data_IF_386477837509
#
_entry.id   IF_386477837509
#
_cell.length_a   1.000
_cell.length_b   1.000
_cell.length_c   1.000
_cell.angle_alpha   90.00
_cell.angle_beta   90.00
_cell.angle_gamma   90.00
#
_symmetry.space_group_name_H-M   'P 1'
#
loop_
_entity.id
_entity.type
_entity.pdbx_description
1 polymer ?
#
# COMPACT_ATOMS: atom_id res chain seq x y z
N UNK A 1 -1.66 -28.41 -18.00
CA UNK A 1 -1.77 -26.99 -18.25
C UNK A 1 -1.29 -26.07 -16.93
N UNK A 2 -0.07 -25.20 -17.05
CA UNK A 2 -0.26 -24.88 -15.58
C UNK A 2 0.01 -23.37 -16.26
N UNK A 3 -1.01 -22.93 -15.44
CA UNK A 3 -1.46 -20.49 -15.75
C UNK A 3 0.26 -20.12 -15.29
N UNK A 4 0.67 -19.44 -16.06
CA UNK A 4 1.47 -18.49 -15.92
C UNK A 4 0.94 -17.48 -15.18
N UNK A 5 1.12 -16.86 -13.92
CA UNK A 5 1.06 -16.05 -13.19
C UNK A 5 2.07 -14.77 -14.10
N UNK A 6 0.79 -13.88 -14.28
CA UNK A 6 1.99 -12.22 -14.88
C UNK A 6 2.47 -11.72 -13.43
N UNK A 7 4.20 -11.76 -13.93
CA UNK A 7 5.09 -11.54 -12.76
C UNK A 7 5.04 -9.51 -13.17
N UNK A 8 3.83 -8.84 -12.18
CA UNK A 8 3.81 -7.43 -12.66
C UNK A 8 5.23 -6.80 -12.14
N UNK A 9 6.36 -6.23 -13.45
CA UNK A 9 7.64 -5.73 -13.50
C UNK A 9 7.43 -4.37 -12.79
N UNK A 10 7.15 -4.04 -11.66
CA UNK A 10 7.32 -2.16 -11.35
C UNK A 10 8.75 -1.85 -11.66
N UNK A 11 8.99 -1.55 -13.01
CA UNK A 11 10.16 -1.11 -13.24
C UNK A 11 10.44 0.57 -12.29
N UNK A 12 10.60 0.79 -11.05
CA UNK A 12 10.92 2.27 -10.77
C UNK A 12 11.90 2.90 -11.77
N UNK A 13 11.56 3.22 -12.82
CA UNK A 13 12.55 4.03 -13.41
C UNK A 13 13.20 5.42 -12.01
N UNK A 14 13.77 5.52 -11.38
CA UNK A 14 14.54 6.16 -10.80
C UNK A 14 15.20 7.47 -11.07
N UNK A 15 14.80 8.23 -12.32
CA UNK A 15 15.67 9.09 -13.07
C UNK A 15 14.96 10.45 -12.89
N UNK A 16 13.75 10.62 -12.28
CA UNK A 16 13.39 11.99 -11.76
C UNK A 16 12.05 11.46 -10.73
N UNK A 17 12.04 10.27 -9.55
CA UNK A 17 10.62 9.53 -9.11
C UNK A 17 10.73 10.41 -8.35
N UNK A 18 9.36 11.65 -8.66
CA UNK A 18 8.54 11.94 -7.48
C UNK A 18 7.71 10.60 -6.98
N UNK A 19 7.77 10.60 -5.33
CA UNK A 19 7.32 9.53 -4.59
C UNK A 19 6.16 9.62 -5.45
N UNK A 20 5.40 8.17 -5.49
CA UNK A 20 3.50 8.45 -5.80
C UNK A 20 3.04 9.21 -5.05
N UNK A 21 2.72 10.01 -5.51
CA UNK A 21 1.59 10.79 -4.35
C UNK A 21 0.70 10.47 -4.23
N UNK A 22 0.39 10.45 -2.47
CA UNK A 22 -0.92 9.58 -1.85
C UNK A 22 -2.18 10.06 -2.82
N UNK A 23 -2.33 11.34 -3.22
CA UNK A 23 -3.39 11.67 -4.07
C UNK A 23 -3.56 10.97 -5.64
N UNK A 24 -2.92 9.70 -6.41
CA UNK A 24 -2.96 9.27 -7.62
C UNK A 24 -3.34 7.84 -6.79
N UNK A 25 -3.38 7.57 -5.66
CA UNK A 25 -3.55 5.72 -5.44
C UNK A 25 -5.16 5.44 -5.75
N UNK A 26 -4.85 4.35 -6.61
CA UNK A 26 -6.48 3.57 -6.89
C UNK A 26 -6.69 2.39 -5.71
N UNK A 27 -8.10 2.46 -5.40
CA UNK A 27 -8.44 0.85 -5.07
C UNK A 27 -7.44 -0.05 -4.77
N UNK A 28 -6.93 -0.72 -6.11
CA UNK A 28 -6.15 -1.61 -6.56
C UNK A 28 -4.63 -1.60 -6.07
N UNK A 29 -3.60 0.01 -5.71
CA UNK A 29 -2.66 0.02 -5.45
C UNK A 29 -2.66 -0.14 -4.05
N UNK A 30 -4.01 0.38 -3.19
CA UNK A 30 -3.72 0.61 -1.98
C UNK A 30 -4.17 -0.82 -1.21
N UNK A 31 -4.93 -1.93 -2.10
CA UNK A 31 -5.15 -3.46 -1.83
C UNK A 31 -3.67 -4.16 -1.72
N UNK A 32 -2.90 -3.63 -2.63
CA UNK A 32 -1.13 -4.01 -2.84
C UNK A 32 -0.95 -3.76 -1.96
N UNK A 33 -0.56 -2.68 -1.21
CA UNK A 33 -0.21 -1.59 -0.19
C UNK A 33 0.03 -2.56 1.10
N UNK A 34 -1.63 -2.97 1.46
CA UNK A 34 -2.33 -3.28 2.73
C UNK A 34 -2.10 -4.72 2.25
N UNK A 35 -2.07 -5.61 1.13
CA UNK A 35 -1.52 -6.51 1.37
C UNK A 35 -0.14 -7.07 1.79
N UNK A 36 0.67 -6.52 1.43
CA UNK A 36 2.01 -6.01 1.77
C UNK A 36 2.66 -6.24 3.27
N UNK A 37 1.80 -5.66 3.55
CA UNK A 37 1.97 -4.65 5.30
C UNK A 37 1.34 -6.03 6.14
N UNK A 38 0.20 -6.69 5.78
CA UNK A 38 -0.48 -8.50 6.36
C UNK A 38 0.46 -9.22 5.81
N UNK A 39 1.17 -9.58 4.98
CA UNK A 39 2.01 -10.53 4.36
C UNK A 39 3.55 -10.49 5.51
N UNK A 40 4.09 -9.12 5.72
CA UNK A 40 4.87 -8.98 6.73
C UNK A 40 6.24 -9.70 6.41
N UNK A 41 6.55 -9.73 4.76
CA UNK A 41 7.49 -10.29 4.06
C UNK A 41 8.28 -9.64 3.83
N UNK A 42 9.40 -8.80 4.15
CA UNK A 42 10.25 -7.64 4.26
C UNK A 42 11.37 -8.05 4.16
N UNK A 43 12.47 -7.25 3.74
CA UNK A 43 14.05 -7.84 3.42
C UNK A 43 14.39 -6.91 4.56
N UNK A 44 14.00 -5.90 5.14
CA UNK A 44 14.84 -5.01 6.07
C UNK A 44 13.32 -4.67 7.20
N UNK A 45 13.95 -4.61 8.23
CA UNK A 45 13.18 -3.81 9.49
C UNK A 45 11.83 -2.32 9.07
N UNK A 46 13.12 -1.49 7.80
CA UNK A 46 12.84 -0.25 7.62
C UNK A 46 11.58 -0.38 6.18
N UNK A 47 11.78 -1.32 5.20
CA UNK A 47 10.52 -1.53 4.76
C UNK A 47 9.26 -1.16 4.98
N UNK A 48 8.95 -2.09 5.68
CA UNK A 48 7.46 -1.70 6.23
C UNK A 48 6.76 -0.53 6.71
N UNK A 49 7.91 0.11 7.34
CA UNK A 49 7.11 1.37 7.78
C UNK A 49 7.34 2.23 6.54
N UNK A 50 7.96 2.19 5.57
CA UNK A 50 7.87 3.02 4.08
C UNK A 50 6.40 2.70 3.45
N UNK A 51 5.65 1.64 3.90
CA UNK A 51 4.41 1.10 3.36
C UNK A 51 3.42 2.00 3.69
N UNK A 52 3.70 1.48 5.63
CA UNK A 52 2.80 2.10 6.49
C UNK A 52 2.18 3.79 6.18
N UNK A 53 4.13 4.57 6.21
CA UNK A 53 3.39 5.96 6.04
C UNK A 53 2.66 6.16 4.82
N UNK A 54 3.09 5.10 3.50
CA UNK A 54 2.61 5.64 2.37
C UNK A 54 0.94 5.22 2.62
N UNK A 55 0.25 4.00 3.09
CA UNK A 55 -0.80 3.87 3.77
C UNK A 55 -1.75 5.13 4.34
N UNK A 56 -0.97 5.57 5.18
CA UNK A 56 -1.26 6.74 6.14
C UNK A 56 -1.45 7.88 5.54
N UNK A 57 -0.27 8.26 4.43
CA UNK A 57 -0.57 9.62 3.56
C UNK A 57 -2.07 9.34 2.35
N UNK A 58 -2.23 8.28 2.41
CA UNK A 58 -3.66 7.68 1.73
C UNK A 58 -4.92 7.89 2.48
N UNK A 59 -4.81 7.52 3.56
CA UNK A 59 -5.40 7.42 4.75
C UNK A 59 -5.99 9.41 5.08
N UNK A 60 -5.31 9.87 4.74
CA UNK A 60 -5.02 11.77 4.97
C UNK A 60 -5.94 12.50 3.84
N UNK A 61 -5.44 11.97 2.24
CA UNK A 61 -5.97 12.71 1.03
C UNK A 61 -7.46 11.91 1.04
N UNK A 62 -7.20 10.44 0.93
CA UNK A 62 -8.63 9.60 0.46
C UNK A 62 -8.82 8.26 1.46
N UNK A 63 -9.80 8.82 2.73
CA UNK A 63 -10.06 8.24 3.77
C UNK A 63 -10.59 7.15 3.45
N UNK A 64 -11.59 7.43 2.34
CA UNK A 64 -12.30 5.93 1.48
C UNK A 64 -11.80 5.03 0.94
N UNK A 65 -10.46 5.07 0.61
CA UNK A 65 -9.89 3.27 0.22
C UNK A 65 -8.90 2.95 1.12
N UNK A 66 -8.96 3.80 2.37
CA UNK A 66 -8.65 2.77 3.52
C UNK A 66 -9.14 2.35 4.37
N UNK A 67 -10.65 2.82 4.19
CA UNK A 67 -11.75 2.79 4.98
C UNK A 67 -11.58 0.61 5.36
N UNK A 68 -11.28 -0.12 4.34
CA UNK A 68 -11.43 -1.47 4.97
C UNK A 68 -10.07 -2.33 5.38
N UNK A 69 -8.51 -1.12 5.51
CA UNK A 69 -7.48 -1.69 5.94
C UNK A 69 -7.56 -0.98 6.98
N UNK A 70 -8.48 0.18 7.99
CA UNK A 70 -8.29 0.95 8.80
C UNK A 70 -7.50 0.19 10.12
N UNK A 71 -7.68 -0.68 10.43
CA UNK A 71 -6.38 -1.92 11.81
C UNK A 71 -5.25 -1.75 10.79
N UNK A 72 -4.73 -2.05 10.08
CA UNK A 72 -2.72 -1.74 10.22
C UNK A 72 -2.61 -0.26 10.15
N UNK A 73 -3.39 0.78 10.46
CA UNK A 73 -3.03 2.46 10.80
C UNK A 73 -3.17 2.17 12.12
N UNK A 74 -4.04 1.46 13.03
CA UNK A 74 -4.16 1.35 14.58
C UNK A 74 -5.58 2.58 14.47
N UNK A 75 -6.30 2.85 13.52
CA UNK A 75 -7.27 3.84 13.45
C UNK A 75 -8.42 3.09 14.08
N UNK A 76 -9.30 2.95 15.06
CA UNK A 76 -10.21 2.83 15.34
C UNK A 76 -11.16 2.58 14.28
N UNK A 77 -11.90 1.28 14.58
CA UNK A 77 -13.24 0.73 13.46
C UNK A 77 -14.16 1.10 14.42
N UNK A 78 -14.67 2.22 14.57
CA UNK A 78 -15.95 2.08 15.06
C UNK A 78 -16.76 1.39 14.36
N UNK A 79 -17.60 0.74 15.32
CA UNK A 79 -18.49 -0.58 15.09
C UNK A 79 -19.97 -0.01 15.27
N UNK A 80 -20.48 0.33 14.15
CA UNK A 80 -21.47 0.58 13.76
C UNK A 80 -22.52 -0.59 13.81
#
# INVERSE_FOLDING_TARGET
>A
MSALSPSVDISVDRSIGLAPTPEHFSAADVAALAERLERNEYKTVFEPLEDWHTLRAVAFHSPELVTPYRHLLELEIDED
#
